data_IF_326399537451
#
_entry.id   IF_326399537451
#
_cell.length_a   1.000
_cell.length_b   1.000
_cell.length_c   1.000
_cell.angle_alpha   90.00
_cell.angle_beta   90.00
_cell.angle_gamma   90.00
#
_symmetry.space_group_name_H-M   'P 1'
#
loop_
_entity.id
_entity.type
_entity.pdbx_description
1 polymer ?
#
# COMPACT_ATOMS: atom_id res chain seq x y z
N UNK A 1 -7.30 4.32 31.59
CA UNK A 1 -6.52 3.75 31.80
C UNK A 1 -5.77 2.86 31.02
N UNK A 2 -6.75 1.78 30.02
CA UNK A 2 -5.56 0.56 29.21
C UNK A 2 -5.28 1.78 28.08
N UNK A 3 -5.75 2.69 27.80
CA UNK A 3 -4.87 3.58 26.29
C UNK A 3 -3.21 4.18 27.02
N UNK A 4 -3.33 4.74 28.37
CA UNK A 4 -1.95 5.27 28.68
C UNK A 4 -1.10 3.64 28.87
N UNK A 5 -1.62 2.50 29.29
CA UNK A 5 -1.07 1.38 29.69
C UNK A 5 0.10 1.07 28.35
N UNK A 6 -1.05 1.18 27.12
CA UNK A 6 -0.44 0.33 25.57
C UNK A 6 0.37 1.82 25.10
N UNK A 7 0.21 2.85 25.44
CA UNK A 7 1.35 3.70 25.41
C UNK A 7 2.88 3.46 25.82
N UNK A 8 2.62 3.30 27.14
CA UNK A 8 3.66 3.10 27.94
C UNK A 8 4.10 2.16 27.39
N UNK A 9 3.72 0.55 27.45
CA UNK A 9 4.49 -0.56 26.88
C UNK A 9 5.09 -0.56 25.29
N UNK A 10 4.38 0.66 24.43
CA UNK A 10 4.93 0.58 23.27
C UNK A 10 6.14 1.37 23.56
N UNK A 11 6.38 2.03 23.97
CA UNK A 11 7.62 2.88 24.44
C UNK A 11 8.44 2.21 25.11
N UNK A 12 8.80 1.45 25.68
CA UNK A 12 9.44 0.86 26.26
C UNK A 12 9.95 -0.51 25.37
N UNK A 13 8.72 -1.17 24.52
CA UNK A 13 9.32 -1.79 23.56
C UNK A 13 10.46 -1.69 22.58
N UNK A 14 9.97 -0.13 22.22
CA UNK A 14 10.90 0.77 21.43
C UNK A 14 12.06 0.96 21.66
N UNK A 15 12.13 1.33 23.08
CA UNK A 15 13.57 1.45 24.01
C UNK A 15 14.64 0.19 23.99
N UNK A 16 13.75 -0.80 24.20
CA UNK A 16 14.09 -2.26 24.03
C UNK A 16 14.69 -2.68 22.52
N UNK A 17 13.92 -2.70 21.88
CA UNK A 17 14.60 -2.68 20.46
C UNK A 17 15.30 -2.19 20.01
N UNK A 18 15.66 -0.46 19.96
CA UNK A 18 17.33 0.29 19.79
C UNK A 18 17.99 -0.59 20.60
N UNK A 19 18.09 -0.56 21.44
CA UNK A 19 18.98 -1.34 22.45
C UNK A 19 19.71 -2.78 21.92
N UNK A 20 18.86 -3.91 21.54
CA UNK A 20 19.15 -5.08 20.99
C UNK A 20 19.30 -4.47 19.67
N UNK A 21 19.21 -3.63 18.60
CA UNK A 21 19.37 -3.74 17.99
C UNK A 21 20.76 -2.76 17.31
N UNK A 22 21.14 -2.19 18.08
CA UNK A 22 22.35 -1.73 18.29
C UNK A 22 23.92 -2.11 17.86
N UNK A 23 23.48 -3.21 18.50
CA UNK A 23 24.91 -4.39 17.79
C UNK A 23 24.31 -5.43 16.37
N UNK A 24 23.39 -5.53 16.48
CA UNK A 24 23.26 -6.14 15.51
C UNK A 24 23.21 -6.06 13.57
N UNK A 25 23.71 -6.53 12.99
CA UNK A 25 23.96 -6.87 11.43
C UNK A 25 22.49 -6.71 11.31
N UNK A 26 22.47 -5.67 10.13
CA UNK A 26 21.24 -5.65 8.90
C UNK A 26 21.17 -7.28 8.79
N UNK A 27 21.51 -8.11 8.19
CA UNK A 27 21.19 -9.19 8.39
C UNK A 27 20.02 -9.94 9.47
N UNK A 28 20.72 -9.66 10.72
CA UNK A 28 19.91 -10.05 11.92
C UNK A 28 18.71 -9.31 12.07
N UNK A 29 18.96 -7.61 11.58
CA UNK A 29 17.82 -6.82 11.83
C UNK A 29 16.66 -7.24 10.91
N UNK A 30 16.35 -8.06 10.12
CA UNK A 30 15.66 -8.31 8.40
C UNK A 30 15.00 -9.85 9.08
N UNK A 31 15.94 -10.41 9.71
CA UNK A 31 15.69 -11.82 10.24
C UNK A 31 14.39 -11.36 10.91
N UNK A 32 14.91 -10.40 12.24
CA UNK A 32 14.15 -10.29 13.52
C UNK A 32 12.43 -9.75 13.07
N UNK A 33 12.50 -9.15 12.30
CA UNK A 33 11.24 -8.52 11.88
C UNK A 33 10.47 -9.15 10.87
N UNK A 34 10.83 -10.34 10.38
CA UNK A 34 10.50 -10.69 9.60
C UNK A 34 8.79 -11.82 10.11
N UNK A 35 9.14 -12.03 11.49
CA UNK A 35 7.51 -13.01 12.12
C UNK A 35 6.86 -11.91 12.73
N UNK A 36 6.99 -10.29 12.27
CA UNK A 36 6.47 -9.04 12.49
C UNK A 36 5.91 -8.11 11.62
N UNK A 37 6.01 -8.97 10.18
CA UNK A 37 6.14 -7.98 9.22
C UNK A 37 4.44 -7.18 9.34
N UNK A 38 3.63 -7.82 9.69
CA UNK A 38 2.21 -6.40 10.22
C UNK A 38 1.83 -5.93 11.50
N UNK A 39 3.12 -6.08 12.06
CA UNK A 39 3.41 -5.13 13.18
C UNK A 39 4.42 -4.18 13.12
N UNK A 40 3.91 -2.85 12.82
CA UNK A 40 4.26 -1.52 12.62
C UNK A 40 5.22 -1.35 14.07
N UNK A 41 4.85 -1.39 15.15
CA UNK A 41 5.74 -0.81 16.22
C UNK A 41 6.83 -2.15 16.30
N UNK A 42 7.04 -2.87 15.50
CA UNK A 42 8.15 -3.60 15.82
C UNK A 42 9.19 -3.78 14.58
N UNK A 43 7.98 -3.29 13.35
CA UNK A 43 9.03 -2.99 11.81
C UNK A 43 9.47 -2.29 11.97
N UNK A 44 8.91 -1.01 12.44
CA UNK A 44 9.27 0.53 12.05
C UNK A 44 10.65 0.49 12.30
N UNK A 45 11.00 0.29 13.68
CA UNK A 45 12.41 0.31 14.28
C UNK A 45 13.41 0.02 13.65
N UNK A 46 13.08 -1.16 13.65
CA UNK A 46 14.34 -1.97 12.89
C UNK A 46 14.32 -1.80 11.39
N UNK A 47 13.57 -1.77 10.82
CA UNK A 47 13.58 -1.10 9.46
C UNK A 47 14.39 -0.01 9.31
N UNK A 48 13.95 1.06 10.14
CA UNK A 48 14.29 2.38 10.31
C UNK A 48 16.14 2.79 10.36
N UNK A 49 16.69 1.11 11.71
CA UNK A 49 17.53 1.18 11.07
C UNK A 49 18.79 0.08 9.54
N UNK A 50 17.80 -0.58 9.53
CA UNK A 50 17.71 -1.11 8.09
C UNK A 50 18.18 -0.22 6.97
N UNK A 51 17.33 0.88 6.45
CA UNK A 51 17.53 1.48 5.86
C UNK A 51 18.56 3.03 6.25
N UNK A 52 19.10 3.37 7.65
CA UNK A 52 19.80 4.19 8.01
C UNK A 52 21.24 3.32 7.45
N UNK A 53 21.60 1.62 7.72
CA UNK A 53 22.62 0.75 7.28
C UNK A 53 22.97 0.54 5.50
N UNK A 54 21.47 0.63 5.42
CA UNK A 54 21.55 0.52 3.82
C UNK A 54 20.32 1.64 3.11
N UNK A 55 20.96 2.60 2.67
CA UNK A 55 19.87 4.30 2.17
C UNK A 55 19.39 3.53 0.73
N UNK A 56 19.89 3.18 0.27
CA UNK A 56 19.63 2.81 -1.19
C UNK A 56 18.53 1.42 -1.63
N UNK A 57 18.81 0.52 -0.55
CA UNK A 57 17.67 -0.74 -0.43
C UNK A 57 16.25 -0.42 -0.52
N UNK A 58 16.13 -0.38 -2.06
CA UNK A 58 14.66 -0.15 -2.15
C UNK A 58 13.97 -1.07 -1.18
N UNK A 59 13.89 -2.47 -1.24
CA UNK A 59 13.07 -3.29 -0.38
C UNK A 59 12.91 -2.92 1.14
N UNK A 60 13.80 -2.48 1.53
CA UNK A 60 13.81 -2.08 3.31
C UNK A 60 12.85 -0.85 3.20
N UNK A 61 13.48 0.33 1.93
CA UNK A 61 12.70 1.47 1.95
C UNK A 61 11.34 0.93 1.58
N UNK A 62 10.51 0.46 1.20
CA UNK A 62 9.15 -0.10 1.01
C UNK A 62 8.24 -0.75 2.54
N UNK A 63 9.43 -1.48 2.81
CA UNK A 63 9.21 -1.97 3.86
C UNK A 63 8.57 -1.40 5.37
N UNK A 64 9.70 -0.01 5.10
CA UNK A 64 9.39 0.56 6.03
C UNK A 64 8.80 1.88 6.25
N UNK A 65 8.36 2.27 4.52
CA UNK A 65 7.13 2.76 4.37
C UNK A 65 5.82 2.35 4.27
N UNK A 66 5.77 0.71 4.18
CA UNK A 66 4.47 0.06 4.86
C UNK A 66 4.29 0.21 6.12
N UNK A 67 5.26 -0.29 7.25
CA UNK A 67 5.11 0.09 8.89
C UNK A 67 4.40 1.63 8.91
N UNK A 68 5.19 2.44 8.65
CA UNK A 68 4.59 4.32 8.65
C UNK A 68 3.58 3.97 8.12
N UNK A 69 3.13 3.89 7.12
CA UNK A 69 1.36 3.66 6.38
C UNK A 69 0.31 3.34 7.69
N UNK A 70 0.80 2.08 8.11
CA UNK A 70 -0.09 1.84 8.76
C UNK A 70 0.26 1.88 10.14
N UNK A 71 0.76 2.61 10.50
CA UNK A 71 1.20 3.12 11.93
C UNK A 71 0.68 4.87 11.88
N UNK A 72 0.21 5.02 11.04
CA UNK A 72 -0.50 6.34 10.51
C UNK A 72 0.24 7.51 10.88
N UNK A 73 1.49 7.64 10.21
CA UNK A 73 2.69 8.56 10.19
C UNK A 73 2.20 9.67 9.20
N UNK A 74 1.33 9.38 8.51
CA UNK A 74 1.00 10.15 7.35
C UNK A 74 1.74 10.51 6.18
N UNK A 75 0.82 10.43 5.13
CA UNK A 75 1.34 10.61 3.55
C UNK A 75 2.84 11.27 3.19
N UNK A 76 3.18 12.39 4.05
CA UNK A 76 4.39 13.22 3.57
C UNK A 76 5.26 12.31 4.08
N UNK A 77 5.77 11.11 5.32
CA UNK A 77 6.55 10.50 5.39
C UNK A 77 7.01 9.42 5.13
N UNK A 78 5.17 8.87 4.58
CA UNK A 78 5.91 7.98 3.87
C UNK A 78 6.12 8.18 2.04
N UNK A 79 5.48 9.39 1.64
CA UNK A 79 5.97 9.52 0.55
C UNK A 79 7.83 10.07 -0.07
N UNK A 80 8.37 10.25 1.03
CA UNK A 80 9.46 10.30 1.28
C UNK A 80 10.36 8.71 1.28
N UNK A 81 9.91 8.32 1.66
CA UNK A 81 10.15 6.81 1.98
C UNK A 81 10.42 6.12 0.28
N UNK A 82 9.20 6.45 -0.16
CA UNK A 82 8.27 5.77 -1.49
C UNK A 82 9.31 6.55 -2.76
N UNK A 83 9.61 7.67 -2.13
CA UNK A 83 10.25 8.67 -3.61
C UNK A 83 11.68 8.01 -3.67
N UNK A 84 12.42 7.52 -2.46
CA UNK A 84 13.64 7.12 -2.15
C UNK A 84 13.85 5.67 -3.05
N UNK A 85 12.87 4.57 -2.71
CA UNK A 85 12.33 3.44 -3.14
C UNK A 85 12.52 3.47 -4.67
N UNK A 86 11.50 4.36 -4.95
CA UNK A 86 11.63 4.54 -6.79
C UNK A 86 12.56 5.14 -7.50
N UNK A 87 13.71 5.99 -6.42
CA UNK A 87 14.78 6.24 -7.05
C UNK A 87 15.81 5.75 -7.07
N UNK A 88 16.00 4.38 -5.78
CA UNK A 88 17.07 3.13 -6.25
C UNK A 88 16.45 2.05 -7.07
N UNK A 89 14.84 1.52 -6.93
CA UNK A 89 14.37 0.66 -8.39
C UNK A 89 13.57 1.25 -8.56
N UNK A 90 13.31 1.61 -9.71
CA UNK A 90 11.68 2.27 -10.68
C UNK A 90 10.78 1.22 -11.09
N UNK A 91 11.49 0.06 -10.87
CA UNK A 91 10.08 -1.08 -11.36
C UNK A 91 9.94 -1.91 -9.60
N UNK A 92 9.82 -1.16 -8.78
CA UNK A 92 9.59 -1.91 -7.63
C UNK A 92 8.17 -1.68 -7.13
N UNK A 93 7.58 -2.22 -7.72
CA UNK A 93 5.99 -3.06 -7.64
C UNK A 93 5.33 -2.44 -6.51
N UNK A 94 6.16 -2.69 -5.12
CA UNK A 94 5.54 -2.48 -3.71
C UNK A 94 5.39 -0.69 -3.78
N UNK A 95 6.46 -0.25 -4.12
CA UNK A 95 6.94 1.22 -4.58
C UNK A 95 6.05 2.23 -4.62
N UNK A 96 5.41 1.42 -6.13
CA UNK A 96 4.26 1.99 -7.00
C UNK A 96 2.91 1.93 -6.27
N UNK A 97 2.83 1.14 -5.44
CA UNK A 97 1.73 0.47 -4.51
C UNK A 97 1.38 1.85 -3.50
N UNK A 98 2.17 1.92 -2.84
CA UNK A 98 2.59 2.90 -1.97
C UNK A 98 2.26 4.35 -2.41
N UNK A 99 3.20 4.65 -3.75
CA UNK A 99 3.05 5.93 -4.30
C UNK A 99 1.55 6.23 -4.83
N UNK A 100 0.63 5.54 -4.85
CA UNK A 100 -0.80 5.56 -5.38
C UNK A 100 -1.82 5.40 -3.99
N UNK A 101 -1.39 4.93 -3.28
CA UNK A 101 -2.58 4.28 -2.49
C UNK A 101 -2.13 5.71 -1.18
N UNK A 102 -0.95 6.40 -1.14
CA UNK A 102 -0.95 7.76 -0.50
C UNK A 102 -1.08 8.94 -1.15
N UNK A 103 -1.78 9.22 -2.25
CA UNK A 103 -2.24 10.08 -2.53
C UNK A 103 -3.70 10.78 -2.22
N UNK A 104 -3.92 11.83 -1.45
CA UNK A 104 -5.49 11.87 -0.60
C UNK A 104 -6.12 12.53 -1.79
N UNK A 105 -5.83 13.36 -2.67
CA UNK A 105 -7.33 13.22 -3.58
C UNK A 105 -7.89 12.19 -4.58
N UNK A 106 -8.81 12.17 -5.09
CA UNK A 106 -9.29 10.82 -4.96
C UNK A 106 -8.93 10.70 -6.36
N UNK A 107 -9.42 12.21 -7.49
CA UNK A 107 -9.43 11.82 -8.74
C UNK A 107 -7.74 11.49 -9.34
N UNK A 108 -6.45 12.13 -9.07
CA UNK A 108 -5.25 11.96 -8.56
C UNK A 108 -4.97 10.23 -8.38
N UNK A 109 -5.65 9.62 -7.06
CA UNK A 109 -5.29 8.81 -6.93
C UNK A 109 -5.84 7.63 -7.42
N UNK A 110 -7.25 7.87 -8.28
CA UNK A 110 -7.68 7.23 -9.84
C UNK A 110 -6.30 7.26 -10.73
N UNK A 111 -6.01 8.22 -11.46
CA UNK A 111 -4.89 8.56 -11.93
C UNK A 111 -3.63 7.90 -11.87
N UNK A 112 -3.15 7.65 -10.34
CA UNK A 112 -1.66 7.23 -10.00
C UNK A 112 -2.23 5.30 -10.68
N UNK A 113 -3.51 4.76 -9.02
CA UNK A 113 -3.50 3.61 -10.01
C UNK A 113 -3.93 2.85 -10.95
N UNK A 114 -4.46 4.18 -12.45
CA UNK A 114 -4.49 3.97 -13.96
C UNK A 114 -2.58 3.61 -14.58
N UNK A 115 -2.28 4.21 -13.58
CA UNK A 115 -0.62 4.56 -13.87
C UNK A 115 0.39 3.11 -13.77
N UNK A 116 -0.66 2.69 -12.45
CA UNK A 116 0.47 1.56 -12.08
C UNK A 116 -0.25 0.23 -12.51
N UNK A 117 -1.37 0.36 -12.99
CA UNK A 117 -1.49 -0.99 -13.34
C UNK A 117 -1.84 -1.00 -15.46
N UNK A 118 -1.20 0.18 -15.72
CA UNK A 118 -0.34 0.24 -17.00
C UNK A 118 1.07 -0.22 -17.02
N UNK A 119 1.61 0.15 -16.30
CA UNK A 119 3.19 -0.25 -16.12
C UNK A 119 3.22 -1.45 -15.39
N UNK A 120 2.52 -2.08 -15.03
CA UNK A 120 2.21 -3.44 -14.25
C UNK A 120 1.21 -4.70 -14.77
N UNK A 121 1.45 -4.43 -16.05
CA UNK A 121 -0.98 -5.23 -17.01
C UNK A 121 -0.66 -6.39 -15.93
N UNK A 122 0.00 -7.18 -15.37
CA UNK A 122 -0.46 -8.73 -14.43
C UNK A 122 -0.70 -8.29 -13.48
N UNK A 123 -0.59 -7.07 -12.68
CA UNK A 123 -0.89 -7.29 -11.37
C UNK A 123 -1.93 -6.75 -11.27
N UNK A 124 -2.96 -7.63 -10.70
CA UNK A 124 -4.10 -7.64 -10.38
C UNK A 124 -5.22 -6.85 -9.28
N UNK A 125 -3.73 -6.68 -7.83
CA UNK A 125 -4.33 -6.05 -7.10
C UNK A 125 -4.50 -4.30 -7.61
N UNK A 126 -3.44 -4.10 -8.08
CA UNK A 126 -3.35 -2.73 -9.42
C UNK A 126 -4.35 -2.50 -9.83
N UNK A 127 -5.07 -3.29 -10.81
CA UNK A 127 -6.29 -3.43 -11.56
C UNK A 127 -7.35 -3.57 -10.60
N UNK A 128 -7.61 -3.99 -9.55
CA UNK A 128 -8.55 -4.14 -8.59
C UNK A 128 -8.69 -2.56 -7.60
N UNK A 129 -7.67 -2.23 -7.55
CA UNK A 129 -7.21 -0.69 -6.61
C UNK A 129 -7.87 0.40 -7.73
N UNK A 130 -7.85 0.32 -8.67
CA UNK A 130 -7.87 1.38 -9.88
C UNK A 130 -9.58 1.13 -10.26
N UNK A 131 -10.00 -0.18 -10.20
CA UNK A 131 -11.42 -0.10 -9.94
C UNK A 131 -12.15 0.30 -9.16
N UNK A 132 -11.66 0.09 -7.75
CA UNK A 132 -12.75 0.72 -6.74
C UNK A 132 -12.44 1.81 -6.51
N UNK A 133 -11.27 2.78 -7.18
CA UNK A 133 -10.88 4.24 -6.61
C UNK A 133 -12.19 4.75 -7.63
N UNK A 134 -12.02 4.28 -9.08
CA UNK A 134 -12.69 4.78 -10.51
C UNK A 134 -14.09 4.34 -10.12
N UNK A 135 -15.00 3.77 -9.21
CA UNK A 135 -16.18 3.72 -9.04
C UNK A 135 -16.65 4.27 -7.82
N UNK A 136 -15.48 4.22 -6.79
CA UNK A 136 -16.18 5.64 -5.96
C UNK A 136 -15.99 6.92 -6.20
N UNK A 137 -15.27 7.24 -6.82
CA UNK A 137 -14.80 8.66 -7.60
C UNK A 137 -16.16 9.48 -8.72
N UNK A 138 -16.61 7.89 -9.32
CA UNK A 138 -18.00 8.03 -10.20
C UNK A 138 -19.44 8.21 -9.19
N UNK A 139 -19.21 7.49 -8.26
CA UNK A 139 -20.90 7.86 -7.19
C UNK A 139 -20.56 8.52 -6.57
N UNK A 140 -18.96 9.60 -6.44
CA UNK A 140 -19.03 10.65 -5.34
C UNK A 140 -19.26 11.76 -6.00
N UNK A 141 -18.83 12.27 -6.98
CA UNK A 141 -18.77 13.21 -8.39
C UNK A 141 -19.95 13.43 -9.48
N UNK A 142 -20.83 11.43 -9.83
CA UNK A 142 -21.33 11.79 -10.84
C UNK A 142 -20.63 11.77 -11.82
N UNK A 143 -19.77 11.49 -12.07
CA UNK A 143 -18.72 11.22 -12.98
C UNK A 143 -18.64 9.94 -13.93
N UNK A 144 -19.28 10.28 -14.96
CA UNK A 144 -19.51 8.99 -16.41
C UNK A 144 -18.08 8.29 -16.57
N UNK A 145 -17.08 9.10 -16.88
CA UNK A 145 -15.60 8.99 -17.69
C UNK A 145 -14.72 8.12 -16.29
N UNK A 146 -15.01 8.33 -14.84
CA UNK A 146 -14.80 7.41 -13.78
C UNK A 146 -15.26 6.20 -13.70
N UNK A 147 -16.61 6.22 -14.03
CA UNK A 147 -17.27 5.11 -14.32
C UNK A 147 -17.09 3.99 -15.67
N UNK A 148 -16.75 5.03 -16.68
CA UNK A 148 -16.26 4.23 -17.56
C UNK A 148 -14.82 2.95 -17.14
N UNK A 149 -14.01 3.85 -16.66
CA UNK A 149 -12.86 3.47 -16.13
C UNK A 149 -13.13 2.08 -14.95
N UNK A 150 -14.08 2.61 -14.10
CA UNK A 150 -14.15 1.17 -13.09
C UNK A 150 -14.68 -0.15 -14.02
N UNK A 151 -15.76 0.15 -14.93
CA UNK A 151 -16.02 -0.67 -15.89
C UNK A 151 -15.00 -1.59 -16.58
N UNK A 152 -14.65 -1.44 -17.18
CA UNK A 152 -13.50 -1.79 -18.06
C UNK A 152 -12.70 -2.44 -16.71
N UNK A 153 -11.82 -1.48 -16.19
CA UNK A 153 -11.27 -2.45 -14.65
C UNK A 153 -11.82 -3.74 -14.36
N UNK A 154 -13.21 -3.42 -14.13
CA UNK A 154 -13.58 -4.83 -13.05
C UNK A 154 -13.92 -5.91 -14.07
N UNK A 155 -14.33 -5.28 -15.75
CA UNK A 155 -14.35 -6.51 -16.48
C UNK A 155 -12.93 -7.14 -16.64
N UNK A 156 -12.01 -6.50 -16.86
CA UNK A 156 -10.41 -7.36 -17.09
C UNK A 156 -10.22 -8.05 -16.12
N UNK A 157 -10.77 -7.79 -14.50
CA UNK A 157 -10.47 -8.45 -13.56
C UNK A 157 -11.29 -9.78 -13.97
N UNK A 158 -12.40 -9.64 -14.03
CA UNK A 158 -13.57 -10.83 -14.39
C UNK A 158 -12.99 -11.71 -15.68
N UNK A 159 -12.16 -11.13 -16.74
CA UNK A 159 -11.72 -12.09 -17.69
C UNK A 159 -10.31 -13.13 -16.87
N UNK A 160 -10.15 -12.44 -15.89
CA UNK A 160 -8.91 -13.27 -14.96
C UNK A 160 -9.12 -14.09 -14.08
N UNK A 161 -10.09 -13.50 -13.26
CA UNK A 161 -11.24 -14.45 -12.13
C UNK A 161 -11.42 -16.21 -12.25
N UNK A 162 -10.51 -17.00 -11.96
CA UNK A 162 -10.79 -18.31 -12.08
C UNK A 162 -11.69 -18.79 -11.13
N UNK A 163 -11.62 -18.47 -9.56
CA UNK A 163 -12.61 -18.64 -8.55
C UNK A 163 -14.23 -18.15 -9.07
N UNK A 164 -15.61 -19.57 -9.09
CA UNK A 164 -16.57 -19.02 -9.53
C UNK A 164 -17.02 -18.22 -8.36
N UNK A 165 -16.54 -17.80 -7.25
CA UNK A 165 -17.20 -16.81 -6.16
C UNK A 165 -16.69 -15.64 -6.52
N UNK A 166 -15.02 -15.54 -6.61
CA UNK A 166 -14.55 -14.22 -7.37
C UNK A 166 -15.38 -13.54 -8.42
N UNK A 167 -15.89 -14.46 -9.62
CA UNK A 167 -16.66 -14.27 -11.07
C UNK A 167 -18.01 -14.17 -10.34
N UNK A 168 -18.69 -14.59 -9.42
CA UNK A 168 -20.15 -13.92 -8.87
C UNK A 168 -19.60 -12.27 -8.52
N UNK A 169 -19.43 -11.61 -7.77
CA UNK A 169 -18.72 -11.04 -7.10
C UNK A 169 -18.25 -9.70 -8.35
N UNK A 170 -17.50 -10.55 -9.37
CA UNK A 170 -17.53 -9.65 -10.06
C UNK A 170 -18.51 -8.81 -11.42
N UNK A 171 -19.23 -10.33 -11.66
CA UNK A 171 -20.45 -9.58 -12.14
C UNK A 171 -21.67 -9.03 -11.58
N UNK A 172 -21.78 -9.30 -10.41
CA UNK A 172 -22.27 -8.35 -9.75
C UNK A 172 -21.94 -6.95 -9.76
N UNK A 173 -21.22 -6.44 -9.09
CA UNK A 173 -20.55 -5.17 -9.09
C UNK A 173 -20.11 -4.75 -10.57
N UNK A 174 -20.38 -5.24 -11.68
CA UNK A 174 -20.38 -4.89 -13.45
C UNK A 174 -21.88 -4.34 -13.03
N UNK A 175 -22.57 -5.56 -12.80
CA UNK A 175 -24.18 -5.19 -13.08
C UNK A 175 -24.61 -4.04 -12.31
N UNK A 176 -23.94 -3.72 -11.12
CA UNK A 176 -24.42 -2.66 -10.25
C UNK A 176 -23.83 -1.58 -10.55
N UNK A 177 -22.79 -1.21 -11.63
CA UNK A 177 -22.35 0.03 -12.24
C UNK A 177 -23.33 0.04 -13.34
N UNK A 178 -23.35 -1.10 -13.96
CA UNK A 178 -24.09 -0.49 -15.10
C UNK A 178 -25.52 -0.12 -14.85
N UNK A 179 -26.28 -0.29 -14.19
CA UNK A 179 -27.47 0.27 -13.49
C UNK A 179 -27.35 1.97 -12.89
N UNK A 180 -25.91 2.43 -13.01
CA UNK A 180 -25.94 3.81 -12.30
C UNK A 180 -26.48 4.67 -13.28
N UNK A 181 -26.88 5.81 -12.83
CA UNK A 181 -27.59 6.84 -13.79
C UNK A 181 -26.90 8.04 -12.97
N UNK A 182 -25.85 8.64 -13.66
CA UNK A 182 -24.95 9.25 -13.82
C UNK A 182 -25.38 10.69 -13.88
#
# INVERSE_FOLDING_TARGET
MSAYRRHANVAALHEQLAIAAEAASVEELIAAAEPFRDIPEVTGPLYERVVAAQPNNARALVILASAYWMAGRGPEAVGQLVARALAADPHHQGAWHLWAITEADPRDRMSRWQQVSKRFPADELALAALADNAASLAGAEHDPVALGIALDAYVALRKRATLPEQQTALDNAISTLKNWKL
#
